data_IF_214577504191
#
_entry.id   IF_214577504191
#
_cell.length_a   1.000
_cell.length_b   1.000
_cell.length_c   1.000
_cell.angle_alpha   90.00
_cell.angle_beta   90.00
_cell.angle_gamma   90.00
#
_symmetry.space_group_name_H-M   'P 1'
#
loop_
_entity.id
_entity.type
_entity.pdbx_description
1 polymer ?
#
# COMPACT_ATOMS: atom_id res chain seq x y z
N UNK A 1 -14.03 -19.02 16.84
CA UNK A 1 -12.85 -18.15 17.17
C UNK A 1 -11.25 -19.14 17.09
N UNK A 2 -11.17 -20.00 17.36
CA UNK A 2 -9.67 -20.86 17.91
C UNK A 2 -9.36 -21.60 16.27
N UNK A 3 -10.41 -22.32 15.74
CA UNK A 3 -10.22 -22.82 14.45
C UNK A 3 -10.24 -22.00 13.51
N UNK A 4 -10.38 -20.51 13.30
CA UNK A 4 -10.28 -19.95 12.31
C UNK A 4 -8.87 -18.83 12.50
N UNK A 5 -8.47 -18.96 13.66
CA UNK A 5 -7.44 -18.15 13.74
C UNK A 5 -6.16 -19.56 13.48
N UNK A 6 -6.67 -20.54 13.41
CA UNK A 6 -5.44 -21.86 13.42
C UNK A 6 -5.42 -21.82 11.54
N UNK A 7 -6.35 -21.71 11.23
CA UNK A 7 -6.79 -21.78 9.38
C UNK A 7 -5.93 -20.51 8.85
N UNK A 8 -6.00 -19.78 9.36
CA UNK A 8 -5.34 -18.06 9.04
C UNK A 8 -3.52 -18.31 9.07
N UNK A 9 -3.14 -18.89 10.49
CA UNK A 9 -2.15 -19.13 10.52
C UNK A 9 -1.51 -19.86 9.26
N UNK A 10 -2.16 -20.99 9.15
CA UNK A 10 -1.55 -22.62 8.00
C UNK A 10 -1.46 -22.05 6.88
N UNK A 11 -2.76 -21.03 6.78
CA UNK A 11 -2.73 -20.37 5.38
C UNK A 11 -1.49 -19.62 5.01
N UNK A 12 -1.02 -18.61 6.39
CA UNK A 12 0.18 -17.92 6.23
C UNK A 12 1.15 -18.67 6.37
N UNK A 13 1.65 -19.46 6.64
CA UNK A 13 2.57 -19.82 6.51
C UNK A 13 3.16 -20.86 5.23
N UNK A 14 2.06 -21.16 4.55
CA UNK A 14 1.88 -21.44 3.26
C UNK A 14 2.19 -20.72 1.96
N UNK A 15 1.83 -19.27 2.20
CA UNK A 15 2.11 -18.25 1.30
C UNK A 15 3.48 -17.39 1.88
N UNK A 16 3.81 -17.85 2.91
CA UNK A 16 5.55 -17.74 3.35
C UNK A 16 6.35 -18.23 3.08
N UNK A 17 6.16 -19.78 2.68
CA UNK A 17 6.68 -20.55 1.68
C UNK A 17 7.33 -20.62 0.57
N UNK A 18 5.81 -20.31 -0.50
CA UNK A 18 5.64 -19.95 -1.83
C UNK A 18 6.68 -18.85 -2.08
N UNK A 19 6.67 -17.59 -1.07
CA UNK A 19 7.62 -16.84 -1.16
C UNK A 19 8.90 -16.70 -1.04
N UNK A 20 9.47 -17.16 -0.05
CA UNK A 20 10.44 -18.06 -0.11
C UNK A 20 11.40 -18.83 -1.08
N UNK A 21 10.83 -19.22 -2.12
CA UNK A 21 10.80 -20.06 -2.90
C UNK A 21 11.22 -19.61 -4.53
N UNK A 22 10.75 -18.27 -3.97
CA UNK A 22 10.50 -17.10 -5.89
C UNK A 22 10.98 -16.00 -5.29
N UNK A 23 12.27 -15.75 -4.97
CA UNK A 23 12.96 -14.23 -4.32
C UNK A 23 12.73 -13.72 -5.74
N UNK A 24 11.62 -12.35 -5.14
CA UNK A 24 11.93 -11.30 -6.92
C UNK A 24 11.23 -11.78 -7.58
N UNK A 25 10.05 -12.74 -7.54
CA UNK A 25 8.96 -13.30 -8.44
C UNK A 25 7.48 -12.70 -7.95
N UNK A 26 7.58 -12.02 -7.07
CA UNK A 26 6.25 -11.22 -6.59
C UNK A 26 6.64 -9.78 -6.72
N UNK A 27 7.27 -8.96 -7.46
CA UNK A 27 7.35 -7.67 -7.45
C UNK A 27 6.73 -7.53 -8.44
N UNK A 28 5.96 -7.90 -9.30
CA UNK A 28 4.92 -7.20 -10.29
C UNK A 28 3.51 -7.46 -9.47
N UNK A 29 3.59 -8.38 -8.60
CA UNK A 29 2.33 -8.67 -8.03
C UNK A 29 2.07 -7.94 -6.61
N UNK A 30 3.23 -7.64 -5.82
CA UNK A 30 3.67 -6.57 -4.42
C UNK A 30 3.40 -5.22 -5.55
N UNK A 31 3.75 -4.72 -6.43
CA UNK A 31 3.21 -3.41 -7.11
C UNK A 31 1.86 -3.35 -7.80
N UNK A 32 1.14 -4.40 -8.14
CA UNK A 32 -0.17 -4.22 -8.12
C UNK A 32 -0.80 -4.05 -7.15
N UNK A 33 -0.67 -4.80 -6.00
CA UNK A 33 -1.44 -4.75 -4.95
C UNK A 33 -0.89 -3.80 -3.93
N UNK A 34 0.10 -2.91 -3.95
CA UNK A 34 0.21 -1.49 -3.34
C UNK A 34 -0.79 -0.27 -4.44
N UNK A 35 -0.85 -0.77 -5.52
CA UNK A 35 -1.76 0.32 -6.77
C UNK A 35 -3.30 -0.14 -5.75
N UNK A 36 -3.55 -1.38 -5.79
CA UNK A 36 -4.85 -1.52 -5.51
C UNK A 36 -4.84 -1.21 -3.59
N UNK A 37 -4.34 -1.58 -2.62
CA UNK A 37 -4.53 -0.96 -1.67
C UNK A 37 -4.49 0.56 -1.44
N UNK A 38 -3.71 1.69 -2.24
CA UNK A 38 -3.82 2.84 -2.66
C UNK A 38 -5.21 3.02 -2.78
N UNK A 39 -5.94 2.82 -4.03
CA UNK A 39 -7.06 2.88 -4.41
C UNK A 39 -8.27 2.55 -3.48
N UNK A 40 -8.31 1.75 -3.02
CA UNK A 40 -9.11 0.91 -1.58
C UNK A 40 -9.28 1.88 -0.63
N UNK A 41 -8.02 1.81 0.27
CA UNK A 41 -7.90 2.43 1.45
C UNK A 41 -8.18 4.15 0.71
N UNK A 42 -8.16 5.24 -0.12
CA UNK A 42 -8.26 6.23 -0.31
C UNK A 42 -9.76 6.70 -0.89
N UNK A 43 -10.78 4.99 -1.35
CA UNK A 43 -12.01 5.11 -1.73
C UNK A 43 -12.81 4.90 -0.63
N UNK A 44 -12.30 4.47 0.54
CA UNK A 44 -13.30 4.52 1.70
C UNK A 44 -12.98 5.78 2.71
N UNK A 45 -12.29 6.62 2.44
CA UNK A 45 -11.89 7.79 3.06
C UNK A 45 -12.68 8.54 1.96
N UNK A 46 -13.15 8.59 1.06
CA UNK A 46 -14.67 9.43 -0.15
C UNK A 46 -13.55 9.87 -1.27
N UNK A 47 -12.28 9.65 -0.85
CA UNK A 47 -11.15 9.75 -2.75
C UNK A 47 -12.49 9.12 -3.63
N UNK A 48 -12.29 9.92 -4.67
CA UNK A 48 -13.62 9.70 -6.01
C UNK A 48 -12.63 9.13 -7.48
N UNK A 49 -11.21 8.91 -7.25
CA UNK A 49 -10.61 8.24 -8.18
C UNK A 49 -10.83 6.72 -7.89
N UNK A 50 -11.21 5.94 -9.80
CA UNK A 50 -10.96 4.47 -9.89
C UNK A 50 -10.37 4.03 -10.00
N UNK A 51 -10.31 2.65 -10.02
CA UNK A 51 -9.11 2.37 -10.02
C UNK A 51 -8.13 2.06 -10.86
N UNK A 52 -8.45 2.27 -12.08
CA UNK A 52 -7.57 2.84 -13.56
C UNK A 52 -7.08 4.14 -13.28
N UNK A 53 -7.85 4.75 -13.02
CA UNK A 53 -7.48 6.41 -12.57
C UNK A 53 -6.30 6.43 -11.36
N UNK A 54 -6.42 6.15 -10.44
CA UNK A 54 -5.28 6.08 -9.55
C UNK A 54 -4.27 5.33 -10.17
N UNK A 55 -4.39 4.29 -10.98
CA UNK A 55 -2.87 3.73 -12.21
C UNK A 55 -2.53 4.66 -12.62
N UNK A 56 -3.23 5.46 -13.37
CA UNK A 56 -2.76 6.59 -14.15
C UNK A 56 -2.30 7.60 -13.02
N UNK A 57 -2.78 8.44 -12.03
CA UNK A 57 -2.46 8.88 -11.49
C UNK A 57 -0.59 8.53 -11.20
N UNK A 58 -0.57 7.30 -10.65
CA UNK A 58 0.82 6.58 -9.95
C UNK A 58 1.86 6.53 -10.84
N UNK A 59 1.54 5.95 -12.10
CA UNK A 59 2.25 4.82 -12.85
C UNK A 59 2.49 5.90 -14.10
N UNK A 60 2.05 7.28 -14.53
CA UNK A 60 1.94 7.74 -15.51
C UNK A 60 2.08 9.05 -15.16
N UNK A 61 1.75 9.20 -13.87
CA UNK A 61 1.69 11.08 -13.47
C UNK A 61 0.82 12.20 -14.24
N UNK A 62 -0.33 11.11 -14.59
CA UNK A 62 -1.33 12.00 -15.67
C UNK A 62 -2.64 12.23 -14.64
N UNK A 63 -2.97 13.50 -14.48
CA UNK A 63 -4.46 14.48 -13.92
C UNK A 63 -5.53 13.56 -14.78
N UNK A 64 -6.35 13.80 -14.24
CA UNK A 64 -8.01 13.19 -14.53
C UNK A 64 -8.59 14.26 -14.39
N UNK A 65 -9.40 14.94 -15.87
CA UNK A 65 -10.14 15.99 -15.93
C UNK A 65 -11.61 15.87 -14.92
N UNK A 66 -11.73 16.60 -14.32
CA UNK A 66 -13.56 16.54 -13.57
C UNK A 66 -13.12 16.45 -11.99
N UNK A 67 -11.74 15.11 -11.73
CA UNK A 67 -11.43 14.94 -10.84
C UNK A 67 -10.81 15.92 -9.45
N UNK A 68 -11.14 16.00 -7.92
CA UNK A 68 -10.55 17.01 -7.49
C UNK A 68 -8.90 16.56 -7.56
N UNK A 69 -7.69 17.95 -7.22
CA UNK A 69 -6.49 18.25 -7.40
C UNK A 69 -5.99 17.05 -5.61
N UNK A 70 -6.85 17.19 -4.91
CA UNK A 70 -6.49 16.57 -3.78
C UNK A 70 -6.95 15.30 -3.81
N UNK A 71 -7.71 14.69 -4.77
CA UNK A 71 -7.56 12.82 -4.71
C UNK A 71 -6.57 12.44 -5.18
N UNK A 72 -5.78 13.00 -6.17
CA UNK A 72 -4.95 12.87 -6.76
C UNK A 72 -3.29 12.79 -5.90
N UNK A 73 -3.55 13.65 -5.02
CA UNK A 73 -2.18 14.06 -4.30
C UNK A 73 -2.37 12.96 -3.36
N UNK A 74 -3.71 12.75 -2.48
CA UNK A 74 -3.79 11.66 -2.02
C UNK A 74 -3.55 10.01 -2.50
N UNK A 75 -3.53 10.05 -3.68
CA UNK A 75 -3.49 8.70 -4.18
C UNK A 75 -1.50 8.59 -3.81
N UNK A 76 -0.86 9.96 -4.32
CA UNK A 76 0.33 9.81 -4.69
C UNK A 76 0.84 9.41 -2.90
N UNK A 77 0.54 10.45 -2.24
CA UNK A 77 1.29 10.69 -0.83
C UNK A 77 0.24 9.09 -0.45
N UNK A 78 -0.79 8.22 -0.27
CA UNK A 78 -0.78 6.91 0.25
C UNK A 78 0.37 5.89 -0.44
N UNK A 79 0.45 6.27 -2.25
CA UNK A 79 1.37 5.37 -2.20
C UNK A 79 2.94 5.27 -2.22
N UNK A 80 3.19 6.47 -1.75
CA UNK A 80 4.73 6.94 -1.15
C UNK A 80 4.58 6.60 0.46
N UNK A 81 3.78 6.21 1.10
CA UNK A 81 3.82 5.62 2.46
C UNK A 81 3.64 4.65 2.59
N UNK A 82 3.05 3.69 1.59
CA UNK A 82 3.11 2.74 1.19
C UNK A 82 4.61 1.99 1.06
N UNK A 83 5.00 2.35 0.59
CA UNK A 83 6.59 1.95 0.30
C UNK A 83 7.71 2.30 1.54
N UNK A 84 6.71 3.26 1.82
CA UNK A 84 7.68 3.84 3.55
C UNK A 84 7.83 2.48 4.35
N UNK A 85 6.22 2.22 4.49
CA UNK A 85 6.17 1.08 5.72
C UNK A 85 6.58 -0.11 5.26
N UNK A 86 6.58 -0.63 3.68
CA UNK A 86 7.59 -1.61 3.26
C UNK A 86 9.17 -1.65 4.02
N UNK A 87 9.52 -0.16 3.44
CA UNK A 87 10.84 -0.55 3.49
C UNK A 87 11.17 -0.79 5.09
N UNK A 88 10.20 0.02 6.24
CA UNK A 88 10.77 -0.19 7.52
C UNK A 88 10.64 -1.84 7.71
N UNK A 89 9.31 -2.38 7.50
CA UNK A 89 9.55 -3.71 7.60
C UNK A 89 10.37 -4.50 7.42
N UNK A 90 11.52 -4.29 6.91
CA UNK A 90 12.74 -4.87 6.41
C UNK A 90 13.84 -4.33 7.14
N UNK A 91 13.58 -3.25 7.85
CA UNK A 91 14.60 -3.29 8.94
C UNK A 91 14.49 -4.12 9.68
N UNK A 92 15.84 -4.33 10.62
CA UNK A 92 15.46 -5.63 11.91
C UNK A 92 15.45 -4.44 13.58
N UNK A 93 14.91 -3.29 12.95
CA UNK A 93 15.07 -2.18 14.32
C UNK A 93 13.55 -2.25 14.77
N UNK A 94 13.44 -1.77 15.99
CA UNK A 94 12.05 -1.46 16.65
C UNK A 94 11.19 -0.89 16.09
N UNK A 95 10.21 -0.60 15.90
CA UNK A 95 9.06 0.88 15.30
C UNK A 95 9.00 1.64 16.94
N UNK A 96 9.40 2.93 16.07
CA UNK A 96 9.49 3.86 16.77
C UNK A 96 8.55 4.96 16.70
N UNK A 97 8.62 5.96 17.71
CA UNK A 97 7.50 7.29 17.64
C UNK A 97 7.94 7.82 16.51
N UNK A 98 9.10 8.25 16.21
CA UNK A 98 9.80 8.77 14.86
C UNK A 98 9.13 7.97 14.03
N UNK A 99 9.17 6.73 13.88
CA UNK A 99 8.71 6.15 12.27
C UNK A 99 7.67 6.28 12.25
N UNK A 100 6.74 6.43 13.30
CA UNK A 100 5.15 7.04 12.84
C UNK A 100 4.58 8.25 12.55
N UNK A 101 5.55 8.93 12.91
CA UNK A 101 5.46 10.39 13.18
C UNK A 101 5.87 11.11 11.48
N UNK A 102 7.01 10.00 10.53
CA UNK A 102 7.06 10.36 9.48
C UNK A 102 6.01 9.62 8.68
N UNK A 103 5.76 8.39 9.07
CA UNK A 103 4.53 7.86 8.10
C UNK A 103 2.92 9.12 7.96
N UNK A 104 2.77 9.51 9.07
CA UNK A 104 1.54 10.44 9.26
C UNK A 104 2.14 12.07 8.26
N UNK A 105 3.55 12.46 8.57
CA UNK A 105 3.97 13.41 7.43
C UNK A 105 3.69 13.04 5.92
N UNK A 106 3.75 11.67 5.62
CA UNK A 106 4.19 11.52 4.17
C UNK A 106 2.84 11.02 3.63
N UNK A 107 1.86 10.68 4.49
CA UNK A 107 -0.03 10.48 4.32
C UNK A 107 -0.79 12.11 4.07
N UNK A 108 0.23 12.85 5.14
CA UNK A 108 -0.34 14.29 5.22
C UNK A 108 0.24 15.65 4.35
N UNK A 109 1.20 14.78 3.55
CA UNK A 109 2.20 15.72 2.69
C UNK A 109 2.17 16.88 2.00
N UNK A 110 0.69 16.49 1.52
CA UNK A 110 0.14 17.76 0.34
C UNK A 110 -1.54 17.75 1.09
#
# INVERSE_FOLDING_TARGET
>A
MKTLLAAIAAKKAELDHHRQRAPGGTTNFDHSQDLELTYTSNAIEGNTLIAVETTMVIEHGITIAGKPLKDHLEAIDHFEALGYVRALAREPAALTEMDLRKLDRVVLLR
#
